data_IF_405338109191
#
_entry.id   IF_405338109191
#
_cell.length_a   1.000
_cell.length_b   1.000
_cell.length_c   1.000
_cell.angle_alpha   90.00
_cell.angle_beta   90.00
_cell.angle_gamma   90.00
#
_symmetry.space_group_name_H-M   'P 1'
#
loop_
_entity.id
_entity.type
_entity.pdbx_description
1 polymer ?
#
# COMPACT_ATOMS: atom_id res chain seq x y z
N UNK A 1 -5.80 -21.56 8.73
CA UNK A 1 -6.06 -20.60 7.88
C UNK A 1 -5.83 -19.39 7.99
N UNK A 2 -4.69 -19.31 6.81
CA UNK A 2 -4.09 -17.78 6.50
C UNK A 2 -4.90 -17.15 6.24
N UNK A 3 -5.65 -16.03 7.04
CA UNK A 3 -6.63 -15.53 6.23
C UNK A 3 -5.45 -14.13 5.91
N UNK A 4 -5.61 -14.21 4.45
CA UNK A 4 -4.33 -13.20 3.59
C UNK A 4 -5.09 -11.82 2.80
N UNK A 5 -5.61 -11.16 3.81
CA UNK A 5 -5.90 -9.82 2.84
C UNK A 5 -4.85 -9.31 2.69
N UNK A 6 -3.87 -9.72 1.15
CA UNK A 6 -2.77 -8.87 0.95
C UNK A 6 -2.95 -8.74 -0.68
N UNK A 7 -3.90 -7.50 -1.06
CA UNK A 7 -3.46 -7.73 -2.04
C UNK A 7 -2.34 -7.11 -2.60
N UNK A 8 -1.61 -7.73 -3.53
CA UNK A 8 -0.49 -7.68 -4.47
C UNK A 8 0.50 -8.58 -3.73
N UNK A 9 0.30 -9.06 -2.51
CA UNK A 9 1.20 -10.37 -2.15
C UNK A 9 0.48 -11.43 -2.31
N UNK A 10 -0.51 -11.80 -2.43
CA UNK A 10 -0.91 -13.52 -2.76
C UNK A 10 -0.74 -13.66 -4.42
N UNK A 11 -0.57 -12.83 -5.11
CA UNK A 11 -0.28 -13.14 -6.85
C UNK A 11 1.16 -13.80 -6.77
N UNK A 12 2.02 -13.29 -5.87
CA UNK A 12 3.59 -13.81 -5.64
C UNK A 12 3.56 -14.98 -4.72
N UNK A 13 3.20 -15.12 -4.13
CA UNK A 13 2.74 -16.60 -3.07
C UNK A 13 2.01 -17.29 -4.47
N UNK A 14 0.70 -17.63 -4.72
CA UNK A 14 0.92 -18.17 -5.66
C UNK A 14 1.06 -18.88 -7.08
N UNK A 15 1.90 -17.64 -7.60
CA UNK A 15 3.09 -18.20 -8.54
C UNK A 15 3.94 -19.16 -8.27
N UNK A 16 4.61 -19.56 -6.64
CA UNK A 16 5.20 -20.08 -6.60
C UNK A 16 4.36 -21.38 -5.41
N UNK A 17 3.27 -22.02 -5.99
CA UNK A 17 2.65 -22.90 -5.72
C UNK A 17 2.76 -24.18 -6.44
N UNK A 18 3.27 -24.87 -7.30
CA UNK A 18 3.40 -25.49 -8.91
C UNK A 18 2.41 -26.26 -8.45
N UNK A 19 1.35 -26.63 -7.46
CA UNK A 19 0.10 -26.99 -7.52
C UNK A 19 -0.95 -26.07 -8.30
N UNK A 20 -1.15 -24.81 -8.49
CA UNK A 20 -1.56 -23.99 -8.89
C UNK A 20 -1.32 -23.99 -10.56
N UNK A 21 -0.67 -24.04 -10.93
CA UNK A 21 0.05 -24.16 -12.53
C UNK A 21 -0.08 -25.49 -13.02
N UNK A 22 -0.17 -27.27 -12.08
CA UNK A 22 -0.11 -27.91 -12.52
C UNK A 22 -0.88 -28.10 -13.75
N UNK A 23 -0.34 -28.78 -14.89
CA UNK A 23 -1.20 -28.59 -16.02
C UNK A 23 -1.40 -27.73 -16.96
N UNK A 24 -1.15 -26.54 -16.44
CA UNK A 24 -1.03 -25.37 -17.57
C UNK A 24 -0.17 -25.74 -18.11
N UNK A 25 -0.01 -25.50 -19.42
CA UNK A 25 0.35 -25.07 -20.39
C UNK A 25 1.37 -23.59 -20.21
N UNK A 26 2.63 -23.53 -20.12
CA UNK A 26 3.37 -22.32 -19.61
C UNK A 26 3.12 -20.74 -20.71
N UNK A 27 2.40 -21.28 -21.72
CA UNK A 27 1.92 -20.66 -22.76
C UNK A 27 1.06 -19.61 -22.13
N UNK A 28 -0.15 -20.42 -21.29
CA UNK A 28 -1.72 -19.80 -20.76
C UNK A 28 -1.38 -19.38 -19.69
N UNK A 29 -0.61 -19.23 -19.26
CA UNK A 29 -0.19 -18.35 -18.02
C UNK A 29 0.71 -16.89 -18.25
N UNK A 30 -0.28 -15.82 -17.66
CA UNK A 30 0.27 -14.22 -17.87
C UNK A 30 0.36 -14.06 -16.61
N UNK A 31 1.93 -13.31 -16.12
CA UNK A 31 2.31 -12.93 -14.84
C UNK A 31 2.35 -11.65 -15.03
N UNK A 32 1.65 -11.08 -14.07
CA UNK A 32 1.55 -9.59 -13.96
C UNK A 32 1.95 -8.76 -12.43
N UNK A 33 3.01 -7.74 -12.39
CA UNK A 33 3.75 -7.85 -11.10
C UNK A 33 3.12 -6.53 -10.79
N UNK A 34 2.14 -6.51 -9.78
CA UNK A 34 1.09 -4.99 -9.63
C UNK A 34 2.34 -4.63 -8.22
N UNK A 35 1.98 -3.23 -8.19
CA UNK A 35 3.16 -2.77 -7.06
C UNK A 35 2.85 -1.19 -6.93
N UNK A 36 2.62 -0.35 -6.46
CA UNK A 36 2.62 0.80 -6.34
C UNK A 36 4.09 1.73 -6.54
N UNK A 37 5.04 1.57 -7.48
CA UNK A 37 6.04 2.16 -8.15
C UNK A 37 5.87 3.87 -7.98
N UNK A 38 5.85 4.48 -6.88
CA UNK A 38 5.73 5.97 -7.10
C UNK A 38 6.84 6.37 -7.42
N UNK A 39 7.04 7.36 -8.24
CA UNK A 39 8.28 8.10 -9.31
C UNK A 39 8.07 9.68 -8.52
N UNK A 40 7.08 10.30 -7.72
CA UNK A 40 6.97 11.17 -7.14
C UNK A 40 8.83 12.07 -6.42
N UNK A 41 9.20 12.56 -6.90
CA UNK A 41 10.21 13.49 -5.71
C UNK A 41 9.40 14.68 -5.26
N UNK A 42 9.81 14.42 -3.87
CA UNK A 42 9.40 16.15 -2.95
C UNK A 42 10.51 17.67 -3.44
N UNK A 43 11.70 17.31 -3.67
CA UNK A 43 12.81 18.00 -4.07
C UNK A 43 13.67 17.35 -5.33
N UNK A 44 15.02 18.00 -5.45
CA UNK A 44 15.96 17.73 -6.57
C UNK A 44 16.61 16.48 -5.86
N UNK A 45 16.79 16.45 -4.68
CA UNK A 45 17.34 15.56 -3.71
C UNK A 45 16.82 14.23 -2.70
N UNK A 46 15.66 14.49 -3.15
CA UNK A 46 14.49 13.61 -1.78
C UNK A 46 13.53 12.99 -2.86
N UNK A 47 13.54 12.04 -3.26
CA UNK A 47 12.42 11.06 -3.82
C UNK A 47 11.40 10.37 -2.81
N UNK A 48 10.01 10.22 -2.65
CA UNK A 48 9.33 9.64 -2.03
C UNK A 48 9.77 8.26 -2.18
N UNK A 49 9.93 7.13 -0.98
CA UNK A 49 9.80 6.03 -1.40
C UNK A 49 8.97 5.17 -1.26
N UNK A 50 8.40 4.51 -2.00
CA UNK A 50 7.69 3.19 -2.18
C UNK A 50 7.19 2.73 -1.41
N UNK A 51 7.95 2.37 -0.52
CA UNK A 51 7.64 1.72 0.95
C UNK A 51 6.85 2.76 1.62
N UNK A 52 7.02 3.92 1.84
CA UNK A 52 6.17 4.93 2.55
C UNK A 52 5.03 4.76 2.29
N UNK A 53 4.69 4.87 0.92
CA UNK A 53 3.19 5.27 0.14
C UNK A 53 2.61 3.97 0.73
N UNK A 54 3.50 2.40 0.50
CA UNK A 54 2.83 1.44 0.91
C UNK A 54 2.25 1.39 2.23
N UNK A 55 3.18 1.72 3.20
CA UNK A 55 2.81 2.08 4.58
C UNK A 55 1.50 2.86 5.18
N UNK A 56 1.39 3.75 4.36
CA UNK A 56 0.61 4.77 4.56
C UNK A 56 -0.93 4.63 3.95
N UNK A 57 -0.47 3.48 2.64
CA UNK A 57 -1.96 3.12 2.42
C UNK A 57 -2.64 1.92 3.70
N UNK A 58 -1.50 0.94 4.07
CA UNK A 58 -1.61 0.39 4.47
C UNK A 58 -2.52 0.63 5.95
N UNK A 59 -1.56 1.88 6.70
CA UNK A 59 -1.83 2.09 7.87
C UNK A 59 -3.81 2.98 7.53
N UNK A 60 -3.93 3.59 6.36
CA UNK A 60 -5.71 3.86 6.22
C UNK A 60 -6.32 2.49 6.00
N UNK A 61 -6.35 1.40 5.27
CA UNK A 61 -6.90 0.30 5.65
C UNK A 61 -6.68 0.00 6.42
N UNK A 62 -5.78 -0.26 7.62
CA UNK A 62 -6.20 -1.00 8.54
C UNK A 62 -7.02 -0.51 9.92
N UNK A 63 -7.06 0.73 9.67
CA UNK A 63 -7.89 1.88 10.55
C UNK A 63 -9.53 1.72 10.00
N UNK A 64 -9.80 1.76 8.63
CA UNK A 64 -10.72 1.78 8.08
C UNK A 64 -11.58 0.68 8.53
N UNK A 65 -10.94 -0.80 8.07
CA UNK A 65 -11.34 -1.57 7.82
C UNK A 65 -11.16 -2.67 8.61
N UNK A 66 -10.14 -2.75 9.74
CA UNK A 66 -9.88 -3.77 10.97
C UNK A 66 -10.03 -3.10 12.33
N UNK A 67 -10.50 -1.55 12.26
CA UNK A 67 -10.22 -1.00 13.52
C UNK A 67 -8.39 -1.29 14.35
N UNK A 68 -7.34 -1.38 13.16
CA UNK A 68 -6.31 -1.35 13.97
C UNK A 68 -5.52 -0.07 13.96
N UNK A 69 -5.22 0.49 15.50
CA UNK A 69 -4.19 1.59 15.17
C UNK A 69 -3.13 1.44 14.97
N UNK A 70 -2.86 2.55 14.11
CA UNK A 70 -1.41 2.94 13.47
C UNK A 70 -0.05 2.64 13.81
N UNK A 71 -0.08 2.31 15.32
CA UNK A 71 0.95 2.01 15.72
C UNK A 71 1.29 0.33 16.04
N UNK A 72 -0.07 -0.11 15.66
CA UNK A 72 0.23 -1.96 15.94
C UNK A 72 0.82 -2.35 13.98
N UNK A 73 0.38 -1.08 13.36
CA UNK A 73 0.64 -1.17 11.77
C UNK A 73 2.43 -1.26 11.65
N UNK A 74 2.60 0.11 12.59
CA UNK A 74 3.77 0.36 12.58
C UNK A 74 4.92 -1.29 12.92
N UNK A 75 4.46 -1.85 14.18
CA UNK A 75 5.07 -2.31 14.96
C UNK A 75 5.08 -4.14 13.73
N UNK A 76 4.35 -3.64 13.16
CA UNK A 76 4.41 -4.89 12.39
C UNK A 76 4.97 -4.91 10.58
N UNK A 77 5.32 -3.66 10.39
CA UNK A 77 5.76 -3.31 9.16
C UNK A 77 7.26 -3.73 8.97
N UNK A 78 7.78 -4.49 9.75
CA UNK A 78 8.95 -5.12 9.97
C UNK A 78 9.27 -6.23 9.29
N UNK A 79 7.99 -6.74 10.09
CA UNK A 79 7.84 -8.38 9.22
C UNK A 79 7.38 -8.24 7.65
N UNK A 80 6.23 -7.19 7.76
CA UNK A 80 5.65 -7.40 6.21
C UNK A 80 6.98 -6.93 5.42
N UNK A 81 7.84 -5.70 5.31
CA UNK A 81 8.68 -5.69 4.95
C UNK A 81 9.95 -7.05 4.35
N UNK A 82 10.32 -7.95 5.71
CA UNK A 82 10.91 -8.89 5.12
C UNK A 82 10.46 -9.76 4.70
N UNK A 83 8.95 -9.93 4.61
CA UNK A 83 8.28 -10.57 3.93
C UNK A 83 8.26 -10.45 2.35
N UNK A 84 8.05 -9.25 1.95
CA UNK A 84 8.68 -8.71 0.60
C UNK A 84 9.77 -8.79 -0.17
N UNK A 85 10.90 -8.87 0.87
CA UNK A 85 12.07 -9.24 0.48
C UNK A 85 12.72 -10.57 0.29
N UNK A 86 11.84 -11.17 0.80
CA UNK A 86 12.17 -12.51 1.00
C UNK A 86 11.43 -12.83 -0.20
N UNK A 87 9.99 -12.95 -0.58
CA UNK A 87 9.21 -13.48 -0.92
C UNK A 87 9.01 -13.00 -2.38
N UNK A 88 8.87 -11.12 -2.69
CA UNK A 88 8.09 -10.82 -4.01
C UNK A 88 9.43 -10.00 -4.44
N UNK A 89 9.77 -9.41 -3.82
CA UNK A 89 11.29 -8.42 -5.04
C UNK A 89 12.13 -9.83 -5.97
N UNK A 90 12.68 -10.82 -4.99
CA UNK A 90 13.25 -10.91 -6.02
C UNK A 90 12.72 -12.27 -7.16
N UNK A 91 11.29 -12.25 -6.96
CA UNK A 91 10.83 -12.87 -8.65
C UNK A 91 10.24 -11.69 -9.20
N UNK A 92 10.28 -10.31 -8.85
CA UNK A 92 9.56 -9.32 -10.05
C UNK A 92 10.10 -9.62 -11.24
N UNK A 93 10.90 -9.71 -11.55
CA UNK A 93 11.71 -9.98 -12.90
C UNK A 93 11.46 -11.16 -13.59
N UNK A 94 10.45 -12.04 -13.23
CA UNK A 94 9.95 -13.41 -13.81
C UNK A 94 8.18 -13.10 -14.20
N UNK A 95 8.03 -11.45 -14.04
CA UNK A 95 6.82 -11.11 -14.65
C UNK A 95 6.64 -10.88 -16.05
N UNK A 96 5.75 -11.30 -16.74
CA UNK A 96 5.50 -10.80 -17.78
C UNK A 96 5.18 -8.94 -18.21
N UNK A 97 4.98 -8.56 -17.30
CA UNK A 97 4.39 -7.20 -17.59
C UNK A 97 4.08 -6.77 -15.56
N UNK A 98 4.92 -5.61 -15.96
CA UNK A 98 4.99 -5.00 -14.81
C UNK A 98 3.60 -3.56 -14.77
N UNK A 99 2.62 -3.65 -13.66
CA UNK A 99 1.75 -2.59 -13.23
C UNK A 99 1.92 -1.93 -12.19
N UNK A 100 2.00 -0.30 -12.38
CA UNK A 100 2.31 0.48 -11.48
C UNK A 100 0.80 1.13 -11.23
N UNK A 101 0.25 1.03 -9.84
CA UNK A 101 -0.41 1.21 -8.93
C UNK A 101 -0.99 2.47 -8.39
N UNK A 102 0.14 3.39 -8.75
CA UNK A 102 0.83 4.42 -7.85
C UNK A 102 -0.13 5.68 -8.33
N UNK A 103 -0.90 6.55 -7.96
CA UNK A 103 -1.88 7.86 -7.85
C UNK A 103 -1.09 8.56 -8.04
N UNK A 104 -1.07 9.87 -8.87
CA UNK A 104 -0.50 11.01 -8.57
C UNK A 104 -1.38 11.75 -7.30
N UNK A 105 -2.46 11.38 -7.07
CA UNK A 105 -3.27 12.54 -6.27
C UNK A 105 -3.83 12.04 -5.25
N UNK A 106 -2.99 10.78 -4.53
CA UNK A 106 -2.94 9.75 -3.85
C UNK A 106 -2.28 10.11 -2.09
N UNK A 107 -1.47 10.93 -2.15
CA UNK A 107 -0.41 11.16 -1.52
C UNK A 107 -1.29 12.48 -0.37
N UNK A 108 -1.80 13.42 -1.03
CA UNK A 108 -3.17 14.39 -0.18
C UNK A 108 -4.39 13.62 0.27
N UNK A 109 -4.64 12.47 -0.54
CA UNK A 109 -5.87 11.80 0.17
C UNK A 109 -5.81 10.87 1.58
N UNK A 110 -4.20 10.11 1.64
CA UNK A 110 -3.96 9.17 2.25
C UNK A 110 -3.13 10.39 3.92
N UNK A 111 -3.19 11.60 3.07
CA UNK A 111 -2.61 12.35 4.35
C UNK A 111 -4.34 12.75 5.47
N UNK A 112 -5.22 13.02 4.49
CA UNK A 112 -6.11 13.65 5.15
C UNK A 112 -6.93 12.19 6.36
N UNK A 113 -7.14 11.18 5.72
CA UNK A 113 -6.97 10.30 6.83
C UNK A 113 -6.13 9.69 8.05
N UNK A 114 -4.62 9.89 7.32
CA UNK A 114 -3.50 9.16 8.18
C UNK A 114 -3.14 10.43 9.13
N UNK A 115 -2.81 11.85 8.77
CA UNK A 115 -1.94 12.53 9.27
C UNK A 115 -2.21 13.09 10.86
N UNK A 116 -3.37 12.94 11.30
CA UNK A 116 -3.77 12.99 12.71
C UNK A 116 -3.69 11.56 13.67
N UNK A 117 -4.32 10.88 12.71
CA UNK A 117 -3.81 9.31 13.16
C UNK A 117 -2.31 9.03 13.36
N UNK A 118 -1.31 9.79 12.88
CA UNK A 118 -0.02 9.29 12.81
C UNK A 118 0.55 10.40 13.75
N UNK A 119 -0.24 11.42 13.73
CA UNK A 119 0.38 12.99 15.28
C UNK A 119 -0.32 12.39 16.34
N UNK A 120 -1.03 11.78 16.33
CA UNK A 120 -1.50 11.14 18.53
C UNK A 120 -0.41 9.95 18.70
N UNK A 121 0.63 9.44 18.16
CA UNK A 121 1.82 8.59 18.47
C UNK A 121 2.38 9.61 19.31
N UNK A 122 2.72 9.56 20.98
CA UNK A 122 3.22 10.18 21.82
C UNK A 122 4.44 10.02 21.21
N UNK A 123 5.57 11.04 22.10
CA UNK A 123 7.37 10.65 21.68
C UNK A 123 7.87 9.54 22.21
N UNK A 124 7.34 9.32 23.14
CA UNK A 124 7.50 7.61 24.49
C UNK A 124 7.45 6.56 23.47
N UNK A 125 6.91 6.56 22.48
CA UNK A 125 6.14 5.45 22.06
C UNK A 125 7.86 4.83 20.96
N UNK A 126 7.55 3.77 20.93
CA UNK A 126 8.84 3.33 19.65
C UNK A 126 8.37 3.59 18.56
N UNK A 127 7.71 3.69 18.00
CA UNK A 127 7.23 3.94 16.46
C UNK A 127 7.17 5.36 16.36
N UNK A 128 7.49 6.48 17.15
CA UNK A 128 7.19 7.44 17.34
C UNK A 128 8.17 8.27 15.79
N UNK A 129 9.65 7.92 15.79
CA UNK A 129 10.57 7.74 14.84
C UNK A 129 9.89 7.77 13.16
N UNK A 130 9.51 6.57 13.18
CA UNK A 130 8.22 6.18 11.91
C UNK A 130 7.44 7.30 11.89
N UNK A 131 6.46 7.30 12.48
CA UNK A 131 4.95 8.26 12.45
C UNK A 131 6.24 9.70 12.08
N UNK A 132 6.88 10.13 12.35
CA UNK A 132 7.27 11.33 12.30
C UNK A 132 7.75 11.42 10.89
N UNK A 133 8.38 10.45 10.59
CA UNK A 133 9.26 10.83 8.77
C UNK A 133 7.89 10.66 8.03
N UNK A 134 6.65 9.81 8.07
CA UNK A 134 5.85 9.75 7.72
C UNK A 134 5.24 11.11 7.51
N UNK A 135 4.37 11.66 8.93
CA UNK A 135 4.31 13.14 8.79
C UNK A 135 5.00 14.58 8.14
N UNK A 136 6.40 13.78 8.04
CA UNK A 136 7.13 15.08 8.11
C UNK A 136 7.04 15.07 6.25
N UNK A 137 6.87 14.24 5.36
CA UNK A 137 6.87 13.74 3.75
C UNK A 137 5.31 14.52 3.34
N UNK A 138 3.89 14.06 4.29
CA UNK A 138 2.70 14.14 3.96
C UNK A 138 2.37 15.85 4.24
N UNK A 139 3.17 16.40 5.20
CA UNK A 139 3.71 18.39 5.18
C UNK A 139 3.60 18.97 3.62
N UNK A 140 4.25 17.92 2.59
CA UNK A 140 4.42 18.71 1.60
C UNK A 140 3.11 18.70 0.30
N UNK A 141 2.21 18.28 1.38
CA UNK A 141 1.07 18.05 0.00
C UNK A 141 -0.10 18.71 1.19
N UNK A 142 -1.07 19.31 0.34
CA UNK A 142 -1.96 20.07 0.79
C UNK A 142 -2.62 19.15 1.40
N UNK A 143 -3.75 20.16 2.76
CA UNK A 143 -5.30 19.14 2.88
C UNK A 143 -6.18 19.15 2.02
N UNK A 144 -6.82 18.43 1.37
CA UNK A 144 -8.35 18.71 1.10
C UNK A 144 -9.56 17.70 1.80
N UNK A 145 -10.44 18.81 1.12
CA UNK A 145 -11.49 18.72 1.61
C UNK A 145 -12.57 17.55 1.75
N UNK A 146 -13.51 17.24 2.13
CA UNK A 146 -14.70 16.00 2.13
C UNK A 146 -15.07 16.50 0.55
N UNK A 147 -15.36 17.47 -0.24
CA UNK A 147 -15.90 17.50 -1.38
C UNK A 147 -14.55 17.26 -2.48
N UNK A 148 -13.83 17.13 -2.24
CA UNK A 148 -12.55 16.49 -3.46
C UNK A 148 -12.67 15.33 -2.96
N UNK A 149 -12.62 14.43 -1.96
CA UNK A 149 -12.49 13.26 -1.77
C UNK A 149 -13.99 12.47 -2.25
N UNK A 150 -15.09 13.00 -2.51
CA UNK A 150 -16.58 12.65 -3.07
C UNK A 150 -16.42 12.54 -4.64
N UNK A 151 -15.51 13.29 -5.23
CA UNK A 151 -15.00 13.48 -6.47
C UNK A 151 -14.93 12.39 -7.02
N UNK A 152 -13.75 11.52 -6.03
CA UNK A 152 -12.35 10.34 -6.26
C UNK A 152 -13.62 9.39 -7.17
N UNK A 153 -13.44 8.57 -7.84
CA UNK A 153 -14.25 7.83 -8.67
C UNK A 153 -14.33 6.93 -7.89
N UNK A 154 -15.80 6.06 -8.01
CA UNK A 154 -16.09 4.28 -6.91
C UNK A 154 -14.96 3.85 -7.68
N UNK A 155 -14.70 3.37 -9.00
CA UNK A 155 -13.59 2.43 -9.45
C UNK A 155 -12.12 2.73 -8.99
N UNK A 156 -11.81 3.96 -8.22
CA UNK A 156 -10.58 4.27 -8.44
C UNK A 156 -9.68 3.35 -7.05
N UNK A 157 -8.62 2.91 -7.55
CA UNK A 157 -7.98 1.75 -6.58
C UNK A 157 -7.77 2.29 -5.48
N UNK A 158 -7.57 3.51 -5.01
CA UNK A 158 -8.11 4.63 -3.76
C UNK A 158 -9.17 4.07 -2.45
N UNK A 159 -10.22 3.70 -3.71
CA UNK A 159 -11.52 3.11 -2.99
C UNK A 159 -10.71 2.35 -1.74
N UNK A 160 -10.49 0.82 -2.23
CA UNK A 160 -9.65 0.03 -1.57
C UNK A 160 -9.52 0.59 -0.29
N UNK A 161 -8.51 1.33 0.11
CA UNK A 161 -8.00 2.27 1.39
C UNK A 161 -8.84 2.75 2.41
N UNK A 162 -10.01 3.61 1.27
CA UNK A 162 -10.81 4.98 1.96
C UNK A 162 -12.21 4.45 1.82
N UNK A 163 -12.28 2.99 1.27
CA UNK A 163 -14.15 3.07 1.32
C UNK A 163 -14.92 3.78 -0.04
N UNK A 164 -15.80 3.54 -0.42
CA UNK A 164 -16.58 3.45 -1.32
C UNK A 164 -16.30 2.81 -2.57
N UNK A 165 -16.23 1.91 -2.27
CA UNK A 165 -15.78 0.91 -3.81
C UNK A 165 -17.09 0.33 -4.18
N UNK A 166 -17.32 0.49 -5.33
CA UNK A 166 -18.40 -0.02 -5.80
C UNK A 166 -18.13 -1.35 -6.71
N UNK A 167 -16.92 -2.23 -6.86
CA UNK A 167 -16.84 -3.32 -6.77
C UNK A 167 -17.87 -4.21 -6.04
N UNK A 168 -18.60 -5.07 -6.67
CA UNK A 168 -19.29 -5.82 -5.48
C UNK A 168 -17.57 -7.31 -5.52
N UNK A 169 -17.72 -7.61 -4.29
CA UNK A 169 -16.83 -8.60 -4.40
C UNK A 169 -17.62 -9.91 -4.45
N UNK A 170 -17.33 -10.69 -5.56
CA UNK A 170 -17.79 -11.68 -6.03
C UNK A 170 -17.65 -13.32 -5.20
#
# INVERSE_FOLDING_TARGET
EISCSLVGSEMCIRDRNPALSEGLHTEAIYRVFVSALTCLNLDDHNRIRTTDVRLLRRIVRDMQFRATPPNNTLSMWPSVRHGEETWIFPYQENADRMFNTALHYELPVLRHYAYDLLKAIPPENENYLAARRLIKTLNYFPDIDEGVLAEIPPLSLLREFIGGCTIEEA
#
